data_IF_190102999015
#
_entry.id   IF_190102999015
#
_cell.length_a   1.000
_cell.length_b   1.000
_cell.length_c   1.000
_cell.angle_alpha   90.00
_cell.angle_beta   90.00
_cell.angle_gamma   90.00
#
_symmetry.space_group_name_H-M   'P 1'
#
loop_
_entity.id
_entity.type
_entity.pdbx_description
1 polymer ?
#
# COMPACT_ATOMS: atom_id res chain seq x y z
N UNK A 1 5.69 -17.18 -0.85
CA UNK A 1 4.47 -16.56 0.36
C UNK A 1 5.02 -15.70 0.05
N UNK A 2 3.92 -14.41 -0.77
CA UNK A 2 3.90 -13.16 -1.30
C UNK A 2 4.15 -12.33 0.07
N UNK A 3 5.08 -11.02 -0.14
CA UNK A 3 4.85 -10.27 0.83
C UNK A 3 4.29 -8.65 0.83
N UNK A 4 3.67 -8.34 1.90
CA UNK A 4 2.48 -7.38 1.55
C UNK A 4 3.03 -6.64 2.70
N UNK A 5 3.18 -5.15 2.40
CA UNK A 5 3.55 -4.15 3.63
C UNK A 5 2.32 -3.34 3.57
N UNK A 6 1.80 -2.92 4.74
CA UNK A 6 0.51 -2.57 4.87
C UNK A 6 1.10 -1.07 5.88
N UNK A 7 0.60 -0.11 4.98
CA UNK A 7 1.25 1.33 5.62
C UNK A 7 -0.02 1.94 6.09
N UNK A 8 -0.90 1.91 7.52
CA UNK A 8 -1.24 2.43 7.56
C UNK A 8 -1.13 2.69 9.30
N UNK A 9 -1.61 4.55 9.57
CA UNK A 9 -1.60 5.23 10.75
C UNK A 9 -2.71 4.68 11.95
N UNK A 10 -3.67 4.13 11.99
CA UNK A 10 -4.65 3.84 12.74
C UNK A 10 -4.36 2.42 13.33
N UNK A 11 -4.26 2.38 14.57
CA UNK A 11 -3.84 1.09 15.27
C UNK A 11 -4.81 0.22 14.96
N UNK A 12 -5.94 0.08 14.92
CA UNK A 12 -7.05 -0.69 15.20
C UNK A 12 -7.42 -1.16 13.65
N UNK A 13 -7.45 -0.02 12.46
CA UNK A 13 -7.41 -0.19 11.35
C UNK A 13 -6.06 -1.22 10.38
N UNK A 14 -4.74 -1.49 10.96
CA UNK A 14 -3.89 -2.21 10.80
C UNK A 14 -3.80 -3.15 11.05
N UNK A 15 -3.89 -3.28 12.84
CA UNK A 15 -4.18 -4.83 13.02
C UNK A 15 -5.41 -5.29 12.16
N UNK A 16 -6.46 -5.28 11.92
CA UNK A 16 -7.60 -5.56 11.53
C UNK A 16 -7.02 -6.21 9.70
N UNK A 17 -6.49 -5.26 9.25
CA UNK A 17 -6.30 -5.62 8.01
C UNK A 17 -5.00 -6.62 7.77
N UNK A 18 -4.23 -6.71 8.95
CA UNK A 18 -2.97 -7.16 9.09
C UNK A 18 -3.39 -8.72 9.26
N UNK A 19 -4.90 -8.87 10.19
CA UNK A 19 -4.84 -10.44 10.30
C UNK A 19 -5.87 -10.76 9.23
N UNK A 20 -6.79 -10.19 8.45
CA UNK A 20 -7.41 -10.60 7.47
C UNK A 20 -6.48 -11.20 5.98
N UNK A 21 -5.11 -9.94 5.59
CA UNK A 21 -4.08 -10.36 4.56
C UNK A 21 -3.87 -11.74 5.30
N UNK A 22 -3.42 -11.93 6.83
CA UNK A 22 -2.58 -13.19 6.76
C UNK A 22 -3.31 -14.48 7.02
N UNK A 23 -4.23 -14.42 7.11
CA UNK A 23 -5.67 -15.47 6.79
C UNK A 23 -5.55 -15.66 5.39
N UNK A 24 -5.41 -14.50 4.97
CA UNK A 24 -5.61 -14.95 3.05
C UNK A 24 -4.12 -15.46 2.93
N UNK A 25 -3.02 -15.68 3.14
CA UNK A 25 -2.34 -16.87 2.97
C UNK A 25 -0.90 -15.40 2.75
N UNK A 26 -0.81 -14.14 3.23
CA UNK A 26 0.44 -13.56 3.24
C UNK A 26 0.99 -13.31 3.89
N UNK A 27 2.69 -12.89 3.41
CA UNK A 27 3.69 -12.74 4.93
C UNK A 27 3.21 -11.39 5.21
N UNK A 28 3.20 -10.46 6.17
CA UNK A 28 2.62 -9.16 6.23
C UNK A 28 3.57 -8.66 7.49
N UNK A 29 3.90 -7.13 6.88
CA UNK A 29 4.57 -6.41 7.76
C UNK A 29 3.29 -4.63 8.35
N UNK A 30 3.55 -4.42 9.08
CA UNK A 30 2.99 -3.00 9.42
C UNK A 30 4.04 -1.73 9.25
N UNK A 31 3.47 -0.95 9.16
CA UNK A 31 4.06 0.34 9.14
C UNK A 31 3.32 1.26 9.58
N UNK A 32 3.45 2.68 10.25
CA UNK A 32 2.48 3.34 11.40
C UNK A 32 2.78 4.73 10.83
N UNK A 33 2.96 4.87 9.28
CA UNK A 33 3.63 6.52 8.97
C UNK A 33 4.74 5.90 7.46
N UNK A 34 4.45 7.28 6.93
CA UNK A 34 5.25 7.00 5.70
C UNK A 34 6.82 6.63 5.50
N UNK A 35 7.32 7.77 6.60
CA UNK A 35 8.94 7.07 6.61
C UNK A 35 9.14 5.92 7.22
N UNK A 36 8.34 5.32 8.16
CA UNK A 36 8.12 3.97 8.63
C UNK A 36 7.97 2.75 7.25
N UNK A 37 6.63 3.02 6.30
CA UNK A 37 6.61 2.75 5.43
C UNK A 37 7.51 2.41 4.00
N UNK A 38 8.19 4.04 4.21
CA UNK A 38 9.55 3.76 3.25
C UNK A 38 10.68 2.66 3.72
N UNK A 39 11.25 2.59 4.77
CA UNK A 39 12.36 2.28 5.72
C UNK A 39 11.81 0.53 5.48
N UNK A 40 10.50 0.37 5.90
CA UNK A 40 10.53 -1.28 5.78
C UNK A 40 10.51 -2.07 3.98
N UNK A 41 9.92 -0.78 3.75
CA UNK A 41 9.80 -1.41 2.03
C UNK A 41 11.67 -1.32 1.52
N UNK A 42 12.49 -0.73 1.88
CA UNK A 42 13.53 -0.13 0.99
C UNK A 42 14.41 -2.19 1.85
N UNK A 43 14.07 -2.03 3.33
CA UNK A 43 15.30 -3.57 4.05
C UNK A 43 14.40 -4.86 3.66
N UNK A 44 12.95 -4.21 3.39
CA UNK A 44 11.98 -5.99 3.22
C UNK A 44 11.86 -6.63 1.85
N UNK A 45 11.92 -5.30 1.10
CA UNK A 45 11.35 -5.76 -0.46
C UNK A 45 10.28 -6.26 -0.57
N UNK A 46 9.17 -5.94 0.18
CA UNK A 46 7.51 -6.17 -0.11
C UNK A 46 7.46 -6.78 -1.75
N UNK A 47 6.45 -7.44 -2.57
CA UNK A 47 6.05 -7.70 -3.28
C UNK A 47 4.81 -6.87 -3.52
N UNK A 48 4.17 -5.68 -2.64
CA UNK A 48 3.09 -5.16 -2.70
C UNK A 48 2.90 -4.20 -1.49
N UNK A 49 3.05 -2.92 -1.85
CA UNK A 49 2.80 -2.10 -0.43
C UNK A 49 0.91 -1.73 -0.17
N UNK A 50 0.52 -1.73 0.18
CA UNK A 50 -1.48 -0.98 0.46
C UNK A 50 -0.60 -0.07 1.18
N UNK A 51 -0.75 1.27 0.54
CA UNK A 51 0.10 2.39 1.07
C UNK A 51 -1.58 3.30 1.51
N UNK A 52 -1.60 3.60 2.71
CA UNK A 52 -2.82 4.95 3.03
C UNK A 52 -1.81 6.15 2.45
N UNK A 53 -3.45 7.27 1.79
CA UNK A 53 -2.66 8.41 1.50
C UNK A 53 -2.06 9.20 2.59
N UNK A 54 -3.13 9.30 3.39
CA UNK A 54 -2.58 10.26 4.70
C UNK A 54 -2.50 9.74 5.75
N UNK A 55 -1.26 10.32 6.27
CA UNK A 55 -0.43 9.17 6.99
C UNK A 55 0.44 10.97 7.49
N UNK A 56 0.53 10.43 9.26
CA UNK A 56 1.85 11.56 9.26
C UNK A 56 3.31 11.57 9.43
N UNK A 57 3.71 12.72 9.68
CA UNK A 57 5.46 12.25 9.24
C UNK A 57 5.70 12.42 7.46
N UNK A 58 5.15 11.60 7.03
CA UNK A 58 5.60 11.05 5.23
C UNK A 58 4.47 10.84 4.84
N UNK A 59 3.54 11.51 3.86
CA UNK A 59 2.19 10.82 3.37
C UNK A 59 2.65 10.21 2.90
N UNK A 60 1.50 9.32 2.28
CA UNK A 60 2.19 8.06 1.51
C UNK A 60 2.33 7.83 0.19
N UNK A 61 1.75 9.33 -0.72
CA UNK A 61 2.52 9.39 -1.85
C UNK A 61 3.75 10.06 -1.80
N UNK A 62 4.13 10.61 -1.04
CA UNK A 62 5.93 10.60 -0.97
C UNK A 62 6.44 10.07 -0.42
N UNK A 63 5.84 8.81 0.70
CA UNK A 63 6.79 7.81 0.63
C UNK A 63 6.68 6.98 -0.71
N UNK A 64 5.61 6.96 -1.82
CA UNK A 64 5.39 6.35 -2.82
C UNK A 64 6.81 7.03 -3.98
N UNK A 65 6.72 7.99 -3.84
CA UNK A 65 7.62 8.53 -4.69
C UNK A 65 8.92 8.10 -4.14
N UNK A 66 9.07 7.97 -3.22
CA UNK A 66 10.94 7.61 -2.77
C UNK A 66 11.22 6.33 -2.64
N UNK A 67 9.81 5.43 -2.85
CA UNK A 67 10.16 4.08 -3.12
C UNK A 67 10.65 3.96 -4.45
N UNK A 68 9.83 4.69 -5.51
CA UNK A 68 9.86 4.35 -6.89
C UNK A 68 11.52 5.01 -7.35
N UNK A 69 12.17 6.08 -6.33
CA UNK A 69 13.17 6.72 -6.72
C UNK A 69 14.20 5.48 -6.35
N UNK A 70 14.19 4.96 -5.33
CA UNK A 70 15.01 4.08 -5.06
C UNK A 70 14.71 2.49 -5.67
N UNK A 71 13.74 1.85 -5.54
CA UNK A 71 13.87 0.22 -6.27
C UNK A 71 12.81 0.30 -7.68
N UNK A 72 12.41 1.46 -8.14
CA UNK A 72 11.76 1.49 -9.62
C UNK A 72 10.12 0.91 -9.62
N UNK A 73 10.36 -0.18 -10.24
CA UNK A 73 8.72 -0.57 -10.64
C UNK A 73 8.96 -1.76 -9.77
N UNK A 74 9.77 -2.78 -9.40
CA UNK A 74 9.99 -3.89 -9.08
C UNK A 74 8.62 -4.41 -7.81
N UNK A 75 8.11 -3.44 -7.00
CA UNK A 75 7.50 -3.01 -5.75
C UNK A 75 5.97 -2.92 -6.76
N UNK A 76 4.92 -3.52 -6.53
CA UNK A 76 3.42 -2.85 -6.69
C UNK A 76 2.91 -1.98 -5.42
N UNK A 77 2.17 -0.83 -5.64
CA UNK A 77 1.69 -0.06 -4.77
C UNK A 77 0.63 0.47 -5.12
N UNK A 78 -0.50 -0.13 -3.79
CA UNK A 78 -1.68 0.20 -4.41
C UNK A 78 -2.33 1.42 -3.25
N UNK A 79 -2.88 2.33 -3.66
CA UNK A 79 -2.63 3.65 -2.55
C UNK A 79 -4.29 3.21 -2.06
N UNK A 80 -4.10 3.49 -0.63
CA UNK A 80 -5.16 3.31 0.04
C UNK A 80 -6.51 4.94 0.21
N UNK A 81 -6.94 5.30 -0.25
CA UNK A 81 -7.41 6.91 -0.17
C UNK A 81 -9.11 6.90 0.87
N UNK A 82 -9.41 7.57 1.41
CA UNK A 82 -10.75 8.41 1.44
C UNK A 82 -11.74 9.07 0.36
N UNK A 83 -10.47 9.59 -0.88
CA UNK A 83 -11.10 10.53 -1.63
C UNK A 83 -11.23 9.84 -2.88
N UNK A 84 -12.58 9.79 -3.89
CA UNK A 84 -12.20 8.51 -5.02
C UNK A 84 -12.01 9.03 -5.76
N UNK A 85 -12.27 11.40 -5.93
CA UNK A 85 -12.21 12.37 -6.72
C UNK A 85 -11.14 12.11 -7.37
N UNK A 86 -11.52 12.23 -9.07
CA UNK A 86 -10.30 12.52 -10.21
C UNK A 86 -9.04 13.22 -9.82
N UNK A 87 -8.77 14.19 -9.24
CA UNK A 87 -7.86 14.83 -8.75
C UNK A 87 -6.96 13.92 -7.86
N UNK A 88 -7.30 13.20 -7.01
CA UNK A 88 -6.64 11.95 -6.17
C UNK A 88 -6.28 11.02 -6.70
N UNK A 89 -7.06 10.22 -7.50
CA UNK A 89 -6.32 9.41 -8.11
C UNK A 89 -5.49 9.57 -9.16
N UNK A 90 -5.42 10.76 -10.08
CA UNK A 90 -4.36 11.37 -10.38
C UNK A 90 -3.05 11.68 -10.11
N UNK A 91 -3.19 12.39 -8.43
CA UNK A 91 -2.34 12.47 -7.38
C UNK A 91 -1.62 10.82 -7.42
N UNK A 92 -2.46 10.06 -7.37
CA UNK A 92 -1.83 8.82 -6.88
C UNK A 92 -1.43 8.21 -7.92
N UNK A 93 -1.28 7.79 -9.42
CA UNK A 93 -0.56 7.44 -10.24
C UNK A 93 0.77 8.55 -10.71
N UNK A 94 0.63 9.80 -10.62
CA UNK A 94 1.60 10.87 -10.54
C UNK A 94 2.84 10.44 -9.59
N UNK A 95 2.25 10.03 -8.21
CA UNK A 95 3.47 9.72 -7.27
C UNK A 95 4.15 7.80 -7.90
N UNK A 96 3.33 7.39 -8.65
CA UNK A 96 3.45 6.22 -9.28
C UNK A 96 3.29 5.04 -8.70
N UNK A 97 1.70 5.01 -8.27
CA UNK A 97 1.06 4.14 -7.89
C UNK A 97 0.50 3.31 -8.80
N UNK A 98 0.30 1.90 -8.83
CA UNK A 98 -0.27 1.16 -9.89
C UNK A 98 -1.64 1.32 -9.92
N UNK A 99 -2.24 1.16 -8.76
CA UNK A 99 -3.68 1.32 -8.54
C UNK A 99 -3.72 1.79 -7.43
N UNK A 100 -5.65 2.20 -7.45
CA UNK A 100 -5.94 2.87 -5.41
C UNK A 100 -7.07 2.18 -5.31
N UNK A 101 -7.59 2.08 -4.00
CA UNK A 101 -8.68 1.60 -3.38
C UNK A 101 -9.51 2.55 -2.66
N UNK A 102 -10.60 2.99 -2.40
CA UNK A 102 -11.16 3.75 -1.48
C UNK A 102 -11.19 3.35 -0.28
N UNK A 103 -11.84 3.98 1.02
CA UNK A 103 -12.06 3.52 2.10
C UNK A 103 -13.25 4.32 2.41
N UNK A 104 -13.92 3.31 3.23
CA UNK A 104 -13.72 1.98 3.87
C UNK A 104 -13.45 1.29 2.49
N UNK A 105 -12.57 -0.02 2.88
CA UNK A 105 -11.66 -0.99 2.21
C UNK A 105 -13.16 -1.83 2.46
N UNK A 106 -13.42 -2.21 0.80
CA UNK A 106 -14.14 -3.49 0.44
C UNK A 106 -13.65 -4.30 0.32
N UNK A 107 -13.75 -5.21 1.12
CA UNK A 107 -12.12 -6.35 0.97
C UNK A 107 -12.16 -7.10 -0.41
N UNK A 108 -13.74 -7.67 -0.55
CA UNK A 108 -13.40 -8.21 -2.16
C UNK A 108 -12.66 -7.57 -3.41
N UNK A 109 -13.51 -6.41 -3.13
CA UNK A 109 -12.32 -5.31 -3.95
C UNK A 109 -10.71 -5.57 -4.06
N UNK A 110 -10.46 -5.12 -2.95
CA UNK A 110 -9.20 -5.03 -2.23
C UNK A 110 -8.41 -6.60 -2.80
N UNK A 111 -9.08 -7.09 -2.30
CA UNK A 111 -8.09 -8.54 -2.80
C UNK A 111 -8.32 -9.69 -4.50
N UNK A 112 -9.15 -8.80 -5.09
CA UNK A 112 -9.42 -8.77 -6.76
C UNK A 112 -7.78 -8.16 -7.26
N UNK A 113 -8.35 -6.29 -6.93
CA UNK A 113 -7.40 -5.47 -7.37
C UNK A 113 -5.58 -5.91 -6.74
N UNK A 114 -5.78 -6.94 -5.72
CA UNK A 114 -3.93 -7.21 -5.05
C UNK A 114 -4.22 -8.52 -5.88
N UNK A 115 -4.69 -9.22 -6.30
CA UNK A 115 -4.53 -10.54 -7.69
C UNK A 115 -4.32 -10.33 -8.95
N UNK A 116 -5.00 -8.88 -9.25
CA UNK A 116 -4.42 -8.21 -10.65
C UNK A 116 -3.37 -7.93 -10.18
N UNK A 117 -2.24 -6.69 -9.70
CA UNK A 117 -1.46 -6.74 -9.17
C UNK A 117 -0.29 -7.59 -9.07
N UNK A 118 -0.50 -8.84 -8.28
CA UNK A 118 0.87 -9.46 -8.30
C UNK A 118 0.60 -11.01 -9.37
N UNK A 119 0.11 -10.71 -10.26
CA UNK A 119 0.01 -11.92 -11.25
C UNK A 119 1.55 -11.63 -12.04
N UNK A 120 1.84 -12.79 -12.04
CA UNK A 120 3.01 -12.81 -13.60
C UNK A 120 2.87 -13.34 -14.29
N UNK A 121 3.69 -13.25 -15.67
CA UNK A 121 2.75 -13.76 -16.97
C UNK A 121 4.56 -13.73 -18.14
#
# INVERSE_FOLDING_TARGET
MQRILLAEDHDDNREMLMRRLTRAGFEVRGASDGQDALTHALAWKPDLVLMDVSMPIMSGLDATRMIRAKLGATIKVIALTAHAMNESREACFEAGCDAFATKPVDWPNLMEEMNRQLRFW
#
